data_IF_167621161649
#
_entry.id   IF_167621161649
#
_cell.length_a   1.000
_cell.length_b   1.000
_cell.length_c   1.000
_cell.angle_alpha   90.00
_cell.angle_beta   90.00
_cell.angle_gamma   90.00
#
_symmetry.space_group_name_H-M   'P 1'
#
loop_
_entity.id
_entity.type
_entity.pdbx_description
1 polymer ?
#
# COMPACT_ATOMS: atom_id res chain seq x y z
N UNK A 1 -3.92 6.49 7.87
CA UNK A 1 -5.02 6.21 9.02
C UNK A 1 -5.37 5.36 9.78
N UNK A 2 -5.84 5.03 10.46
CA UNK A 2 -5.52 3.73 12.02
C UNK A 2 -5.67 2.00 11.60
N UNK A 3 -6.15 2.75 10.31
CA UNK A 3 -6.11 1.06 9.40
C UNK A 3 -4.81 1.28 9.08
N UNK A 4 -4.28 1.83 7.92
CA UNK A 4 -2.83 1.36 8.08
C UNK A 4 -1.51 1.79 9.01
N UNK A 5 -1.75 2.33 10.15
CA UNK A 5 -1.13 1.50 11.57
C UNK A 5 -1.00 0.35 11.46
N UNK A 6 -2.43 -0.20 11.97
CA UNK A 6 -2.82 -1.97 11.88
C UNK A 6 -1.96 -2.31 10.82
N UNK A 7 -2.22 -2.12 10.15
CA UNK A 7 -2.12 -2.91 8.50
C UNK A 7 -0.32 -2.95 8.55
N UNK A 8 0.47 -1.66 8.94
CA UNK A 8 2.20 -1.80 8.97
C UNK A 8 2.38 -2.65 9.83
N UNK A 9 1.92 -2.63 11.19
CA UNK A 9 2.07 -3.73 12.20
C UNK A 9 2.24 -5.12 12.25
N UNK A 10 0.91 -5.44 10.94
CA UNK A 10 0.81 -6.88 10.46
C UNK A 10 2.27 -7.90 10.50
N UNK A 11 2.13 -8.90 11.39
CA UNK A 11 3.38 -10.43 10.80
C UNK A 11 2.41 -10.87 10.11
N UNK A 12 1.39 -11.65 10.33
CA UNK A 12 0.47 -13.03 10.31
C UNK A 12 -0.32 -12.51 8.85
N UNK A 13 -0.02 -11.17 8.27
CA UNK A 13 -0.73 -11.41 7.07
C UNK A 13 -2.05 -10.23 7.01
N UNK A 14 -2.64 -10.47 6.05
CA UNK A 14 -4.41 -10.23 6.18
C UNK A 14 -5.36 -10.65 7.02
N UNK A 15 -5.31 -12.20 7.26
CA UNK A 15 -5.65 -12.41 8.31
C UNK A 15 -5.73 -11.49 9.73
N UNK A 16 -4.10 -11.81 9.96
CA UNK A 16 -4.16 -11.16 11.82
C UNK A 16 -4.68 -9.42 10.98
N UNK A 17 -4.58 -8.77 10.18
CA UNK A 17 -5.36 -7.56 10.25
C UNK A 17 -6.71 -7.57 10.31
N UNK A 18 -7.54 -8.64 9.66
CA UNK A 18 -9.28 -8.64 9.99
C UNK A 18 -9.33 -8.46 11.07
N UNK A 19 -8.66 -9.18 11.88
CA UNK A 19 -8.54 -9.76 13.52
C UNK A 19 -8.56 -8.30 14.30
N UNK A 20 -7.71 -7.70 13.63
CA UNK A 20 -7.08 -6.56 14.44
C UNK A 20 -8.09 -5.21 14.38
N UNK A 21 -8.71 -5.58 13.03
CA UNK A 21 -9.71 -4.31 12.97
C UNK A 21 -11.05 -5.05 13.57
N UNK A 22 -11.74 -5.85 13.38
CA UNK A 22 -12.43 -6.24 14.12
C UNK A 22 -12.54 -5.90 15.83
N UNK A 23 -11.11 -5.81 16.76
CA UNK A 23 -10.94 -5.68 18.07
C UNK A 23 -10.74 -3.87 17.90
N UNK A 24 -10.59 -3.50 16.83
CA UNK A 24 -10.25 -2.30 17.05
C UNK A 24 -11.82 -1.48 16.87
N UNK A 25 -12.76 -2.13 15.99
CA UNK A 25 -14.34 -1.69 15.75
C UNK A 25 -15.22 -1.72 17.23
N UNK A 26 -14.81 -2.55 18.16
CA UNK A 26 -15.38 -2.99 19.02
C UNK A 26 -14.94 -2.01 20.38
N UNK A 27 -14.24 -1.17 19.86
CA UNK A 27 -14.32 0.04 20.81
C UNK A 27 -15.27 1.42 20.90
N UNK A 28 -15.96 1.28 19.43
CA UNK A 28 -17.55 1.57 19.66
C UNK A 28 -17.55 2.98 18.92
N UNK A 29 -15.95 3.81 19.38
CA UNK A 29 -15.56 5.35 18.41
C UNK A 29 -16.46 5.54 16.90
N UNK A 30 -15.98 4.38 15.76
CA UNK A 30 -16.42 4.86 14.88
C UNK A 30 -17.98 4.68 14.57
N UNK A 31 -18.62 4.06 15.22
CA UNK A 31 -20.13 3.59 15.29
C UNK A 31 -20.97 4.50 16.21
N UNK A 32 -19.97 5.22 16.82
CA UNK A 32 -20.75 6.33 17.63
C UNK A 32 -20.79 7.40 16.87
N UNK A 33 -20.12 7.87 16.19
CA UNK A 33 -19.60 8.98 15.01
C UNK A 33 -20.30 8.71 14.48
N UNK A 34 -20.53 7.63 13.88
CA UNK A 34 -21.64 7.47 12.19
C UNK A 34 -22.72 7.79 12.90
N UNK A 35 -23.34 7.12 13.78
CA UNK A 35 -24.61 7.54 14.61
C UNK A 35 -25.03 8.59 14.70
N UNK A 36 -24.48 9.87 15.77
CA UNK A 36 -24.81 10.96 15.94
C UNK A 36 -24.64 12.05 14.06
N UNK A 37 -23.68 11.52 13.41
CA UNK A 37 -24.07 12.11 11.82
C UNK A 37 -25.28 12.07 11.48
N UNK A 38 -25.89 10.88 12.02
CA UNK A 38 -26.97 10.55 11.26
C UNK A 38 -28.11 11.21 12.20
N UNK A 39 -28.02 11.14 12.69
CA UNK A 39 -28.49 11.76 13.98
C UNK A 39 -28.84 13.44 13.96
N UNK A 40 -28.59 14.02 13.34
CA UNK A 40 -27.93 14.94 12.76
C UNK A 40 -28.31 15.22 11.07
N UNK A 41 -29.20 14.31 10.65
CA UNK A 41 -29.29 13.83 9.10
C UNK A 41 -28.65 14.68 8.02
N UNK A 42 -27.12 14.27 8.11
CA UNK A 42 -26.12 13.91 7.14
C UNK A 42 -26.46 12.73 6.74
N UNK A 43 -25.62 12.66 5.01
CA UNK A 43 -25.82 11.96 4.38
C UNK A 43 -24.28 11.09 4.76
N UNK A 44 -24.27 9.87 5.32
CA UNK A 44 -22.73 9.16 5.18
C UNK A 44 -22.27 8.26 4.68
N UNK A 45 -21.53 8.98 4.03
CA UNK A 45 -20.52 7.27 3.22
C UNK A 45 -19.40 7.38 3.93
N UNK A 46 -18.82 6.02 3.54
CA UNK A 46 -17.98 5.33 3.64
C UNK A 46 -17.06 4.73 2.74
N UNK A 47 -15.27 5.65 2.63
CA UNK A 47 -14.84 5.19 2.00
C UNK A 47 -13.10 5.08 1.69
N UNK A 48 -12.11 4.30 0.85
CA UNK A 48 -10.47 4.55 1.95
C UNK A 48 -10.09 5.03 0.28
N UNK A 49 -8.78 5.58 0.51
CA UNK A 49 -7.82 6.47 -0.33
C UNK A 49 -7.27 5.19 -1.28
N UNK A 50 -7.11 4.31 -1.01
CA UNK A 50 -6.63 2.98 -1.48
C UNK A 50 -7.00 2.24 -0.43
N UNK A 51 -6.75 0.56 -1.26
CA UNK A 51 -6.61 -0.90 -0.92
C UNK A 51 -4.95 -1.39 -0.04
N UNK A 52 -5.12 -2.35 -0.07
CA UNK A 52 -4.10 -3.21 0.46
C UNK A 52 -3.46 -4.59 0.28
N UNK A 53 -2.09 -5.31 -0.13
CA UNK A 53 -2.09 -6.49 -0.38
C UNK A 53 -0.74 -7.31 0.65
N UNK A 54 -1.22 -8.48 0.67
CA UNK A 54 -0.15 -9.83 0.71
C UNK A 54 0.76 -10.12 0.03
N UNK A 55 1.93 -9.01 0.23
CA UNK A 55 3.55 -9.74 -0.89
C UNK A 55 4.63 -10.33 0.15
N UNK A 56 5.28 -10.83 -0.62
CA UNK A 56 5.87 -11.67 0.11
C UNK A 56 7.55 -11.21 -0.50
N UNK A 57 8.95 -10.96 0.25
CA UNK A 57 9.70 -10.03 0.28
C UNK A 57 10.64 -11.21 -0.56
N UNK A 58 11.73 -10.38 -1.63
CA UNK A 58 12.27 -10.74 -2.71
C UNK A 58 13.59 -10.32 -2.14
N UNK A 59 13.57 -9.64 -1.31
CA UNK A 59 14.88 -9.02 -0.95
C UNK A 59 14.88 -7.49 -0.93
N UNK A 60 16.12 -6.23 -0.32
CA UNK A 60 16.21 -5.23 -0.55
C UNK A 60 17.24 -5.22 -1.40
N UNK A 61 17.12 -4.22 -3.03
CA UNK A 61 17.64 -3.45 -3.74
C UNK A 61 18.89 -2.43 -2.57
N UNK A 62 20.29 -2.60 -2.60
CA UNK A 62 20.85 -1.81 -2.31
C UNK A 62 21.97 -1.25 -2.75
N UNK A 63 21.05 -0.15 -3.49
CA UNK A 63 22.31 0.74 -4.78
C UNK A 63 22.91 2.11 -3.98
N UNK A 64 22.69 2.17 -2.56
CA UNK A 64 23.88 3.07 -1.76
C UNK A 64 22.62 4.28 -1.52
N UNK A 65 23.44 5.55 -1.54
CA UNK A 65 23.35 6.81 -0.95
C UNK A 65 21.90 7.34 -2.02
N UNK A 66 21.72 6.88 -3.62
CA UNK A 66 21.15 7.75 -4.76
C UNK A 66 19.86 6.81 -4.53
N UNK A 67 19.23 6.06 -3.74
CA UNK A 67 18.07 5.37 -3.74
C UNK A 67 17.55 7.24 -3.07
N UNK A 68 16.73 7.72 -3.77
CA UNK A 68 15.66 8.82 -2.97
C UNK A 68 15.13 8.36 -1.72
N UNK A 69 14.07 7.39 -2.33
CA UNK A 69 13.17 6.64 -1.17
C UNK A 69 13.02 5.10 -1.14
N UNK A 70 13.44 4.57 -0.22
CA UNK A 70 12.84 3.25 -0.35
C UNK A 70 11.57 2.70 0.56
N UNK A 71 10.33 2.26 -0.42
CA UNK A 71 9.57 1.97 0.07
C UNK A 71 9.30 0.95 -0.29
N UNK A 72 8.28 -0.31 0.40
CA UNK A 72 8.43 -2.05 0.17
C UNK A 72 7.75 -2.11 -0.74
N UNK A 73 7.10 -1.27 -1.83
CA UNK A 73 6.83 -1.06 -3.31
C UNK A 73 7.39 -0.70 -4.48
N UNK A 74 8.23 0.33 -4.28
CA UNK A 74 8.67 0.93 -5.39
C UNK A 74 10.37 1.38 -4.67
N UNK A 75 11.17 1.23 -5.56
CA UNK A 75 12.34 2.07 -5.63
C UNK A 75 12.38 3.49 -6.81
N UNK A 76 12.85 4.28 -6.15
CA UNK A 76 12.82 5.34 -7.07
C UNK A 76 14.30 5.68 -6.99
N UNK A 77 15.05 5.64 -8.26
CA UNK A 77 16.29 6.65 -8.57
C UNK A 77 16.51 7.70 -9.61
N UNK A 78 17.39 8.46 -8.67
CA UNK A 78 17.00 10.16 -9.79
C UNK A 78 18.71 10.53 -9.86
N UNK A 79 18.66 11.73 -10.83
CA UNK A 79 20.02 12.06 -11.06
C UNK A 79 20.54 11.36 -12.44
N UNK A 80 22.06 11.75 -12.40
CA UNK A 80 22.92 11.26 -13.23
C UNK A 80 23.48 9.93 -12.60
N UNK A 81 23.12 8.59 -13.33
CA UNK A 81 23.36 7.35 -13.60
C UNK A 81 22.30 6.51 -12.69
N UNK A 82 20.82 7.60 -12.86
CA UNK A 82 19.84 6.50 -12.11
C UNK A 82 19.28 5.14 -12.99
N UNK A 83 19.49 5.71 -14.15
CA UNK A 83 18.83 4.55 -15.25
C UNK A 83 19.50 3.02 -14.62
N UNK A 84 21.00 3.64 -14.99
CA UNK A 84 22.06 2.35 -14.68
C UNK A 84 21.53 1.41 -13.53
N UNK A 85 21.22 2.14 -12.47
CA UNK A 85 21.17 2.10 -11.00
C UNK A 85 19.99 1.15 -11.07
N UNK A 86 19.21 1.65 -12.00
CA UNK A 86 17.25 0.56 -12.24
C UNK A 86 17.48 -0.21 -13.23
N UNK A 87 18.83 -0.48 -14.13
CA UNK A 87 18.75 -1.79 -14.30
C UNK A 87 19.70 -2.79 -13.90
N UNK A 88 20.50 -2.67 -12.96
CA UNK A 88 21.36 -3.13 -11.82
C UNK A 88 20.60 -3.82 -10.92
N UNK A 89 19.55 -3.06 -10.45
CA UNK A 89 18.66 -3.17 -9.26
C UNK A 89 17.73 -4.32 -10.05
N UNK A 90 17.34 -4.18 -11.26
CA UNK A 90 16.37 -5.22 -12.21
C UNK A 90 17.25 -6.37 -12.57
N UNK A 91 18.44 -6.49 -12.56
CA UNK A 91 18.89 -7.96 -12.65
C UNK A 91 19.05 -8.61 -11.59
N UNK A 92 19.65 -7.91 -10.68
CA UNK A 92 19.38 -8.42 -9.05
C UNK A 92 17.97 -8.86 -8.81
N UNK A 93 17.01 -8.22 -9.08
CA UNK A 93 15.74 -8.56 -8.51
C UNK A 93 15.27 -8.87 -10.02
N UNK A 94 14.91 -9.79 -10.69
CA UNK A 94 14.16 -10.34 -12.00
C UNK A 94 12.34 -10.28 -11.59
N UNK A 95 12.04 -10.17 -10.36
CA UNK A 95 10.48 -10.11 -10.23
C UNK A 95 10.29 -9.13 -9.90
N UNK A 96 10.87 -7.83 -10.45
CA UNK A 96 10.10 -6.35 -10.39
C UNK A 96 9.85 -6.00 -11.83
N UNK A 97 9.07 -5.03 -11.85
CA UNK A 97 8.90 -4.12 -13.21
C UNK A 97 9.41 -2.36 -13.53
N UNK A 98 10.25 -2.37 -14.29
CA UNK A 98 10.40 -1.25 -14.46
C UNK A 98 9.35 0.07 -15.22
N UNK A 99 9.34 0.74 -14.24
CA UNK A 99 8.27 1.65 -14.38
C UNK A 99 8.74 2.70 -16.06
N UNK A 100 7.32 2.56 -17.17
CA UNK A 100 8.17 3.04 -18.05
C UNK A 100 8.21 4.54 -18.12
N UNK A 101 9.74 5.28 -18.44
CA UNK A 101 10.01 6.42 -18.40
C UNK A 101 8.85 7.28 -18.86
N UNK A 102 8.74 8.63 -18.30
CA UNK A 102 7.91 9.76 -18.72
C UNK A 102 6.42 9.36 -18.86
N UNK A 103 5.65 8.49 -18.20
CA UNK A 103 4.41 7.81 -17.95
C UNK A 103 4.39 8.41 -16.41
N UNK A 104 3.70 9.42 -15.86
CA UNK A 104 3.18 9.55 -14.85
C UNK A 104 4.05 10.25 -14.20
N UNK A 105 4.99 10.51 -14.07
CA UNK A 105 6.55 10.99 -13.21
C UNK A 105 7.42 11.31 -13.71
N UNK A 106 8.29 12.48 -13.57
CA UNK A 106 9.12 13.43 -13.98
C UNK A 106 10.65 12.17 -14.82
N UNK A 107 11.09 13.08 -15.96
CA UNK A 107 11.73 12.30 -16.61
C UNK A 107 13.08 11.42 -16.12
N UNK A 108 13.76 12.67 -14.93
CA UNK A 108 14.72 12.16 -14.63
C UNK A 108 14.56 10.97 -13.28
N UNK A 109 12.87 10.49 -13.12
CA UNK A 109 12.65 9.38 -12.14
C UNK A 109 12.85 8.61 -12.93
N UNK A 110 13.57 7.03 -12.26
CA UNK A 110 13.55 6.21 -12.70
C UNK A 110 13.10 4.92 -11.60
N UNK A 111 11.61 4.64 -12.33
CA UNK A 111 11.18 3.35 -10.57
C UNK A 111 11.73 1.95 -11.02
N UNK A 112 11.75 1.39 -10.24
CA UNK A 112 11.44 -0.17 -10.07
C UNK A 112 10.77 -0.45 -9.38
N UNK A 113 9.40 -1.83 -9.70
CA UNK A 113 8.52 -1.55 -8.54
C UNK A 113 8.24 -3.57 -8.35
N UNK A 114 8.38 -3.90 -7.47
CA UNK A 114 7.83 -5.51 -7.54
C UNK A 114 6.74 -5.80 -7.96
N UNK A 115 6.99 -6.56 -8.58
CA UNK A 115 5.32 -7.58 -9.11
C UNK A 115 4.02 -7.70 -8.29
N UNK A 116 3.22 -7.52 -8.56
CA UNK A 116 2.17 -7.62 -7.27
C UNK A 116 1.95 -8.35 -6.20
N UNK A 117 2.28 -9.18 -5.83
CA UNK A 117 2.72 -10.01 -4.90
C UNK A 117 4.05 -10.02 -4.16
N UNK A 118 4.58 -9.00 -4.88
CA UNK A 118 5.85 -9.41 -4.16
C UNK A 118 6.26 -7.52 -3.11
N UNK A 119 7.49 -7.96 -2.32
CA UNK A 119 7.89 -6.81 -2.04
C UNK A 119 9.20 -6.60 -2.12
N UNK A 120 10.00 -5.38 -1.79
CA UNK A 120 11.30 -5.13 -0.81
C UNK A 120 11.51 -5.09 0.40
N UNK A 121 11.53 -6.39 0.84
CA UNK A 121 12.08 -6.54 2.52
C UNK A 121 12.77 -7.91 2.53
N UNK A 122 12.92 -8.55 3.01
CA UNK A 122 13.63 -10.21 3.47
C UNK A 122 12.86 -10.83 3.06
N UNK A 123 13.87 -11.68 2.37
CA UNK A 123 13.20 -12.97 1.57
C UNK A 123 12.35 -13.34 2.55
N UNK A 124 11.42 -13.58 1.72
CA UNK A 124 10.41 -14.99 2.38
C UNK A 124 9.63 -14.49 3.70
N UNK A 125 9.69 -12.95 4.01
CA UNK A 125 8.88 -12.52 5.15
C UNK A 125 7.19 -11.91 4.18
N UNK A 126 6.57 -12.49 4.80
CA UNK A 126 4.94 -11.94 4.23
C UNK A 126 4.95 -10.76 4.96
N UNK A 127 4.41 -9.75 4.36
CA UNK A 127 4.14 -8.17 4.33
C UNK A 127 2.64 -7.58 4.04
N UNK A 128 1.79 -7.22 4.65
CA UNK A 128 0.60 -6.33 4.25
C UNK A 128 1.09 -5.10 3.93
N UNK A 129 0.65 -4.34 2.55
CA UNK A 129 1.01 -2.87 2.59
C UNK A 129 0.39 -2.70 0.82
N UNK A 130 0.38 -1.15 0.77
CA UNK A 130 0.12 -0.32 -0.47
C UNK A 130 1.49 0.06 -1.27
N UNK A 131 0.70 0.37 -2.44
CA UNK A 131 1.86 1.16 -3.06
C UNK A 131 2.02 0.20 -4.51
N UNK A 132 1.61 -0.90 -4.17
CA UNK A 132 1.71 -2.08 -5.11
C UNK A 132 0.75 -1.73 -6.99
N UNK A 133 1.52 -2.54 -7.60
CA UNK A 133 0.91 -2.47 -8.95
C UNK A 133 0.00 -3.70 -9.10
N UNK A 134 -1.46 -3.84 -8.15
CA UNK A 134 -2.13 -4.40 -7.98
C UNK A 134 -3.94 -3.84 -8.24
N UNK A 135 -4.79 -4.38 -8.42
CA UNK A 135 -5.86 -3.71 -8.91
C UNK A 135 -6.81 -3.58 -7.37
N UNK A 136 -6.25 -4.39 -6.98
CA UNK A 136 -6.93 -4.55 -5.22
C UNK A 136 -6.22 -2.90 -4.33
N UNK A 137 -5.32 -2.47 -4.63
CA UNK A 137 -5.33 -1.04 -3.73
C UNK A 137 -6.18 -0.15 -4.86
N UNK A 138 -6.67 -0.06 -5.67
CA UNK A 138 -7.33 0.83 -6.57
C UNK A 138 -8.54 0.73 -6.89
N UNK A 139 -9.29 -0.74 -6.33
CA UNK A 139 -10.50 -0.84 -6.21
C UNK A 139 -11.09 -0.52 -4.68
N UNK A 140 -11.91 0.09 -4.00
CA UNK A 140 -11.86 0.53 -3.16
C UNK A 140 -13.85 0.52 -2.85
N UNK A 141 -13.75 0.53 -1.10
CA UNK A 141 -15.65 0.30 -1.26
C UNK A 141 -15.74 1.78 -1.15
N UNK A 142 -17.17 1.94 -1.95
CA UNK A 142 -17.99 3.25 -1.30
C UNK A 142 -19.34 2.77 -1.12
N UNK A 143 -19.48 3.30 0.05
CA UNK A 143 -20.80 2.61 0.82
C UNK A 143 -21.46 3.64 1.54
N UNK A 144 -22.57 3.90 1.35
CA UNK A 144 -24.01 4.71 2.18
C UNK A 144 -24.37 4.39 3.04
N UNK A 145 -23.94 4.56 4.44
CA UNK A 145 -24.57 4.10 5.75
C UNK A 145 -26.04 4.94 5.98
N UNK A 146 -27.17 3.91 5.97
CA UNK A 146 -28.51 4.35 6.08
C UNK A 146 -29.02 4.25 7.27
N UNK A 147 -30.03 4.74 7.98
CA UNK A 147 -30.74 3.81 9.14
C UNK A 147 -31.70 3.16 7.94
N UNK A 148 -31.78 1.80 8.81
CA UNK A 148 -32.85 0.55 7.87
C UNK A 148 -34.33 1.50 8.39
N UNK A 149 -34.65 1.54 7.23
CA UNK A 149 -36.47 1.88 7.33
C UNK A 149 -36.43 0.94 7.95
N UNK A 150 -38.04 1.80 8.98
CA UNK A 150 -38.30 0.95 9.41
C UNK A 150 -40.00 0.25 8.84
#
# INVERSE_FOLDING_TARGET
SKIDTIMHGMKVGKRGMHSNIKIWLQSGDLSQLISELLNKEFQVFITSDHGNTEAKGIGEPRQGILVDEKYKRARIYSGDGGQNFREEAFHEFPESIKWPIGIGLPHDKYVLMPKASRAYTDKGKTVVTHGGLSIEEIIVPFVEIRRRAV
#
